data_IF_887586123759
#
_entry.id   IF_887586123759
#
_cell.length_a   1.000
_cell.length_b   1.000
_cell.length_c   1.000
_cell.angle_alpha   90.00
_cell.angle_beta   90.00
_cell.angle_gamma   90.00
#
_symmetry.space_group_name_H-M   'P 1'
#
loop_
_entity.id
_entity.type
_entity.pdbx_description
1 polymer ?
#
# COMPACT_ATOMS: atom_id res chain seq x y z
N UNK A 1 13.97 -21.78 49.96
CA UNK A 1 15.15 -21.01 49.64
C UNK A 1 15.82 -22.27 48.49
N UNK A 2 16.22 -23.80 49.65
CA UNK A 2 16.86 -24.72 49.06
C UNK A 2 16.34 -25.33 47.65
N UNK A 3 15.38 -25.69 47.32
CA UNK A 3 14.73 -26.30 46.26
C UNK A 3 15.33 -25.77 45.21
N UNK A 4 15.11 -23.80 44.97
CA UNK A 4 15.87 -23.54 44.06
C UNK A 4 17.27 -23.58 43.85
N UNK A 5 17.85 -23.25 44.97
CA UNK A 5 19.83 -23.71 44.47
C UNK A 5 19.84 -24.77 44.51
N UNK A 6 19.11 -25.49 44.61
CA UNK A 6 19.46 -27.52 44.35
C UNK A 6 18.80 -27.46 41.92
N UNK A 7 18.21 -26.85 41.55
CA UNK A 7 18.01 -26.74 40.68
C UNK A 7 19.18 -25.51 40.10
N UNK A 8 19.80 -24.94 39.97
CA UNK A 8 20.98 -24.36 39.97
C UNK A 8 22.54 -25.22 39.50
N UNK A 9 22.24 -26.26 40.18
CA UNK A 9 23.18 -27.09 40.31
C UNK A 9 23.09 -28.45 38.78
N UNK A 10 21.95 -28.23 38.46
CA UNK A 10 21.81 -28.91 37.51
C UNK A 10 22.07 -28.87 36.13
N UNK A 11 23.50 -29.35 35.14
CA UNK A 11 24.11 -29.23 33.78
C UNK A 11 23.28 -29.41 33.22
N UNK A 12 22.62 -29.26 32.44
CA UNK A 12 22.08 -29.24 30.78
C UNK A 12 22.80 -28.35 29.43
N UNK A 13 22.03 -29.18 28.28
CA UNK A 13 22.45 -28.43 26.98
C UNK A 13 22.48 -26.78 26.94
N UNK A 14 21.90 -26.06 27.70
CA UNK A 14 20.73 -24.43 27.49
C UNK A 14 22.04 -23.60 28.66
N UNK A 15 22.44 -24.35 29.50
CA UNK A 15 23.37 -23.81 30.59
C UNK A 15 25.17 -24.36 30.76
N UNK A 16 25.41 -24.12 30.27
CA UNK A 16 26.96 -24.54 30.07
C UNK A 16 27.84 -23.48 30.31
N UNK A 17 28.90 -23.65 31.27
CA UNK A 17 29.97 -22.80 31.63
C UNK A 17 31.26 -22.77 30.45
N UNK A 18 31.20 -24.13 29.86
CA UNK A 18 32.32 -23.97 28.99
C UNK A 18 32.66 -23.63 27.36
N UNK A 19 31.01 -22.82 27.36
CA UNK A 19 31.09 -22.49 25.85
C UNK A 19 31.17 -20.59 25.66
N UNK A 20 30.91 -19.97 24.68
CA UNK A 20 30.57 -18.80 24.61
C UNK A 20 28.81 -18.45 25.48
N UNK A 21 28.70 -17.36 26.65
CA UNK A 21 27.41 -17.73 27.13
C UNK A 21 26.83 -15.61 27.13
N UNK A 22 25.59 -16.06 26.63
CA UNK A 22 24.99 -15.28 26.28
C UNK A 22 23.53 -14.70 27.88
N UNK A 23 24.05 -14.21 28.78
CA UNK A 23 22.75 -13.46 30.30
C UNK A 23 21.80 -12.68 29.94
N UNK A 24 20.73 -13.49 30.23
CA UNK A 24 19.71 -12.46 30.29
C UNK A 24 19.66 -11.66 31.51
N UNK A 25 20.43 -11.09 32.49
CA UNK A 25 20.74 -10.26 33.50
C UNK A 25 21.65 -9.04 33.08
N UNK A 26 22.26 -9.36 31.79
CA UNK A 26 23.45 -8.05 31.49
C UNK A 26 22.83 -8.14 29.87
N UNK A 27 22.07 -6.88 29.44
CA UNK A 27 21.99 -6.09 28.59
C UNK A 27 22.53 -4.93 28.46
N UNK A 28 23.42 -5.09 26.84
CA UNK A 28 23.88 -4.49 26.20
C UNK A 28 23.14 -3.46 25.06
N UNK A 29 23.59 -1.75 25.11
CA UNK A 29 22.62 -1.53 24.07
C UNK A 29 23.85 -0.79 23.01
N UNK A 30 23.02 -0.42 22.17
CA UNK A 30 23.79 -0.02 20.88
C UNK A 30 24.27 1.40 21.02
N UNK A 31 24.75 2.25 20.81
CA UNK A 31 24.61 3.82 21.01
C UNK A 31 24.26 3.92 19.31
N UNK A 32 23.72 4.76 19.32
CA UNK A 32 22.99 5.51 18.03
C UNK A 32 23.59 7.02 17.73
N UNK A 33 23.45 7.53 16.47
CA UNK A 33 24.21 8.93 16.21
C UNK A 33 22.83 9.78 16.52
N UNK A 34 23.12 11.11 16.60
CA UNK A 34 22.05 11.84 17.39
C UNK A 34 21.02 12.38 15.93
N UNK A 35 19.82 12.23 16.35
CA UNK A 35 19.34 13.07 15.58
C UNK A 35 17.84 13.89 16.15
N UNK A 36 17.57 14.90 15.10
CA UNK A 36 15.83 15.18 15.53
C UNK A 36 15.26 14.49 14.78
N UNK A 37 13.83 14.25 15.48
CA UNK A 37 12.55 14.15 14.56
C UNK A 37 11.84 14.93 14.38
N UNK A 38 10.96 15.93 13.25
CA UNK A 38 10.34 16.61 13.76
C UNK A 38 9.13 16.70 12.18
N UNK A 39 8.17 17.12 12.68
CA UNK A 39 6.65 16.78 12.34
C UNK A 39 5.89 17.78 11.65
N UNK A 40 6.14 18.28 10.06
CA UNK A 40 5.53 19.69 9.55
C UNK A 40 4.17 19.44 8.93
N UNK A 41 3.23 20.75 8.57
CA UNK A 41 2.22 20.76 7.77
C UNK A 41 2.87 21.49 6.51
N UNK A 42 2.76 20.78 5.53
CA UNK A 42 3.15 21.95 4.66
C UNK A 42 1.97 22.03 3.34
N UNK A 43 1.98 23.18 2.44
CA UNK A 43 0.82 23.31 1.28
C UNK A 43 0.99 23.41 0.76
N UNK A 44 0.18 23.00 -0.40
CA UNK A 44 0.01 22.75 -1.96
C UNK A 44 0.41 24.68 -2.72
N UNK A 45 0.95 24.49 -3.36
CA UNK A 45 1.25 26.05 -3.68
C UNK A 45 -0.11 26.42 -4.20
N UNK A 46 -1.05 25.50 -5.66
CA UNK A 46 -2.22 25.55 -6.03
C UNK A 46 -3.32 25.09 -5.13
N UNK A 47 -3.36 24.35 -3.95
CA UNK A 47 -4.30 23.64 -3.43
C UNK A 47 -4.47 22.62 -4.14
N UNK A 48 -5.22 21.64 -3.89
CA UNK A 48 -5.92 20.67 -4.25
C UNK A 48 -6.94 20.78 -4.86
N UNK A 49 -7.57 20.77 -6.46
CA UNK A 49 -8.94 20.40 -6.63
C UNK A 49 -9.51 19.01 -7.39
N UNK A 50 -10.77 18.81 -6.85
CA UNK A 50 -11.38 17.69 -7.53
C UNK A 50 -10.95 17.48 -9.32
N UNK A 51 -11.24 16.71 -9.44
CA UNK A 51 -11.24 15.74 -10.80
C UNK A 51 -9.66 16.61 -11.84
N UNK A 52 -8.97 17.10 -10.89
CA UNK A 52 -7.04 17.40 -11.22
C UNK A 52 -6.14 16.89 -10.58
N UNK A 53 -4.88 16.70 -11.43
CA UNK A 53 -3.42 16.31 -10.74
C UNK A 53 -3.54 17.54 -10.48
N UNK A 54 -2.79 17.01 -8.94
CA UNK A 54 -2.38 18.13 -8.21
C UNK A 54 -0.96 17.98 -7.34
N UNK A 55 0.35 18.60 -7.49
CA UNK A 55 1.38 18.22 -7.66
C UNK A 55 2.62 18.41 -5.91
N UNK A 56 3.63 18.32 -5.44
CA UNK A 56 4.28 18.66 -4.23
C UNK A 56 5.67 18.51 -4.55
N UNK A 57 6.07 19.50 -4.70
CA UNK A 57 7.92 19.44 -4.76
C UNK A 57 8.59 19.52 -3.65
N UNK A 58 8.91 18.38 -3.11
CA UNK A 58 10.28 18.35 -1.99
C UNK A 58 11.21 18.78 -2.36
N UNK A 59 12.15 19.14 -3.56
CA UNK A 59 12.99 19.92 -3.70
C UNK A 59 12.81 21.57 -3.41
N UNK A 60 11.60 21.78 -3.75
CA UNK A 60 11.32 23.24 -3.34
C UNK A 60 10.92 23.42 -1.82
N UNK A 61 9.97 23.01 -2.10
CA UNK A 61 8.85 23.69 -0.77
C UNK A 61 8.84 22.47 0.33
N UNK A 62 9.88 21.56 0.30
CA UNK A 62 9.87 20.45 1.19
C UNK A 62 11.12 20.42 2.12
N UNK A 63 11.92 20.79 1.52
CA UNK A 63 13.64 21.18 2.28
C UNK A 63 13.76 20.97 3.87
N UNK A 64 12.85 20.78 4.74
CA UNK A 64 12.81 21.28 6.24
C UNK A 64 13.56 19.83 6.93
N UNK A 65 14.16 18.67 6.33
CA UNK A 65 15.18 17.43 7.13
C UNK A 65 16.00 16.87 5.82
N UNK A 66 16.58 15.90 6.37
CA UNK A 66 17.47 15.01 5.92
C UNK A 66 16.91 13.95 4.87
N UNK A 67 16.39 13.49 6.11
CA UNK A 67 15.59 12.01 5.86
C UNK A 67 13.99 11.91 5.50
N UNK A 68 13.12 11.36 5.23
CA UNK A 68 11.59 11.69 5.68
C UNK A 68 10.86 10.01 5.71
N UNK A 69 10.62 9.78 6.97
CA UNK A 69 10.12 8.73 7.64
C UNK A 69 8.31 8.51 7.12
N UNK A 70 7.72 9.32 6.81
CA UNK A 70 6.29 9.34 6.57
C UNK A 70 5.73 10.24 5.73
N UNK A 71 4.55 10.11 5.34
CA UNK A 71 4.22 11.47 4.61
C UNK A 71 2.63 11.06 4.66
N UNK A 72 1.81 11.63 4.93
CA UNK A 72 -0.06 11.71 5.29
C UNK A 72 -0.66 13.15 4.68
N UNK A 73 -1.65 12.92 3.46
CA UNK A 73 -2.08 13.87 3.16
C UNK A 73 -3.57 14.09 3.93
N UNK A 74 -3.61 15.56 3.90
CA UNK A 74 -4.56 15.70 4.69
C UNK A 74 -5.69 16.81 3.70
N UNK A 75 -6.64 16.50 3.76
CA UNK A 75 -7.99 17.51 3.26
C UNK A 75 -9.25 17.61 3.97
N UNK A 76 -9.28 18.69 3.57
CA UNK A 76 -10.56 19.22 4.39
C UNK A 76 -11.87 19.05 3.28
N UNK A 77 -12.79 18.05 3.69
CA UNK A 77 -13.69 18.14 2.13
C UNK A 77 -15.13 19.14 3.00
N UNK A 78 -15.41 19.93 1.75
CA UNK A 78 -16.56 20.46 2.42
C UNK A 78 -17.93 20.03 3.20
N UNK A 79 -18.98 20.83 3.68
CA UNK A 79 -19.73 20.16 3.84
C UNK A 79 -21.09 20.22 2.87
N UNK A 80 -21.41 18.93 2.49
CA UNK A 80 -22.70 18.57 1.73
C UNK A 80 -23.90 18.53 2.15
N UNK A 81 -23.69 18.15 3.39
CA UNK A 81 -25.26 18.26 4.64
C UNK A 81 -26.59 18.72 4.06
N UNK A 82 -26.48 19.48 3.20
CA UNK A 82 -27.37 20.20 3.08
C UNK A 82 -28.09 20.26 1.57
N UNK A 83 -26.89 19.62 1.17
CA UNK A 83 -27.18 19.02 -0.90
C UNK A 83 -28.33 17.79 -0.95
N UNK A 84 -29.30 18.12 -1.55
CA UNK A 84 -30.18 17.20 -1.87
C UNK A 84 -30.51 16.73 -3.74
N UNK A 85 -30.57 15.65 -3.76
CA UNK A 85 -30.61 15.13 -5.38
C UNK A 85 -31.96 15.55 -5.65
N UNK A 86 -32.55 15.49 -7.33
CA UNK A 86 -33.74 15.63 -7.66
C UNK A 86 -35.17 14.95 -7.13
N UNK A 87 -34.39 14.06 -6.62
CA UNK A 87 -35.47 13.22 -5.90
C UNK A 87 -35.66 13.40 -3.95
N UNK A 88 -35.14 14.36 -3.69
CA UNK A 88 -34.86 15.04 -2.03
C UNK A 88 -34.45 14.43 -1.24
N UNK A 89 -33.06 13.45 -1.84
CA UNK A 89 -32.61 12.27 -0.87
C UNK A 89 -30.94 13.04 -0.55
N UNK A 90 -30.57 12.94 0.35
CA UNK A 90 -29.52 13.92 0.65
C UNK A 90 -27.99 13.03 -0.16
N UNK A 91 -27.39 14.11 -0.22
CA UNK A 91 -25.82 13.59 -0.35
C UNK A 91 -24.87 12.78 0.48
N UNK A 92 -24.09 12.14 0.50
CA UNK A 92 -23.11 11.82 1.45
C UNK A 92 -21.82 11.16 0.35
N UNK A 93 -20.72 11.33 1.10
CA UNK A 93 -19.63 10.75 0.53
C UNK A 93 -19.70 8.99 0.83
N UNK A 94 -18.67 8.61 -0.53
CA UNK A 94 -18.76 7.06 -0.32
C UNK A 94 -17.75 6.54 0.83
N UNK A 95 -18.17 5.56 0.81
CA UNK A 95 -17.57 4.83 2.34
C UNK A 95 -15.96 4.68 1.81
N UNK A 96 -14.79 5.27 2.63
CA UNK A 96 -13.53 4.83 2.86
C UNK A 96 -13.34 6.03 1.70
N UNK A 97 -14.25 7.51 1.80
CA UNK A 97 -13.97 8.47 0.78
C UNK A 97 -12.15 9.12 0.59
N UNK A 98 -11.96 8.61 2.15
CA UNK A 98 -9.98 9.29 2.17
C UNK A 98 -9.05 8.27 1.44
N UNK A 99 -9.61 7.23 1.34
CA UNK A 99 -8.44 6.39 -0.06
C UNK A 99 -9.45 6.68 -1.37
N UNK A 100 -10.69 6.86 -1.46
CA UNK A 100 -11.08 6.85 -2.49
C UNK A 100 -11.09 8.28 -3.09
N UNK A 101 -10.49 9.11 -2.55
CA UNK A 101 -10.51 10.59 -3.60
C UNK A 101 -9.11 10.64 -4.25
N UNK A 102 -8.13 9.85 -3.64
CA UNK A 102 -6.90 9.60 -4.33
C UNK A 102 -6.66 8.80 -5.22
N UNK A 103 -7.57 9.04 -6.68
CA UNK A 103 -7.48 7.77 -7.52
C UNK A 103 -5.95 7.09 -8.04
N UNK A 104 -4.57 7.96 -7.88
CA UNK A 104 -3.20 7.52 -7.75
C UNK A 104 -2.59 8.86 -7.45
N UNK A 105 -1.54 8.02 -6.85
CA UNK A 105 -0.45 8.46 -5.96
C UNK A 105 1.02 8.32 -6.62
N UNK A 106 1.41 9.29 -7.17
CA UNK A 106 3.03 8.95 -7.89
C UNK A 106 3.85 9.30 -7.33
N UNK A 107 5.22 8.87 -6.97
CA UNK A 107 6.61 9.01 -6.51
C UNK A 107 7.07 9.56 -7.72
N UNK A 108 7.93 10.47 -7.93
CA UNK A 108 8.72 10.79 -9.15
C UNK A 108 9.96 11.29 -8.76
N UNK A 109 11.21 10.65 -9.24
CA UNK A 109 12.10 11.75 -8.93
C UNK A 109 13.61 11.76 -10.63
N UNK A 110 13.37 13.47 -10.59
CA UNK A 110 14.05 13.61 -11.73
C UNK A 110 13.51 13.86 -13.13
N UNK A 111 11.71 13.92 -13.05
CA UNK A 111 10.97 13.23 -13.65
C UNK A 111 10.53 11.66 -13.94
N UNK A 112 11.54 10.74 -13.59
CA UNK A 112 10.67 9.16 -13.56
C UNK A 112 10.08 8.74 -12.33
N UNK A 113 9.18 8.06 -13.11
CA UNK A 113 8.44 7.12 -12.05
C UNK A 113 8.87 6.79 -11.39
N UNK A 114 8.81 6.05 -9.86
CA UNK A 114 9.17 5.71 -8.96
C UNK A 114 8.35 4.81 -8.46
N UNK A 115 7.58 4.69 -7.71
CA UNK A 115 6.98 4.21 -7.20
C UNK A 115 5.05 4.62 -7.70
N UNK A 116 3.75 3.99 -8.04
CA UNK A 116 2.66 4.26 -8.13
C UNK A 116 1.59 3.47 -7.07
N UNK A 117 0.72 4.06 -6.39
CA UNK A 117 -0.64 3.40 -6.16
C UNK A 117 -1.63 3.98 -5.90
N UNK A 118 -2.38 3.48 -6.23
CA UNK A 118 -4.29 3.40 -6.54
C UNK A 118 -5.15 3.72 -5.21
N UNK A 119 -5.98 3.96 -5.38
CA UNK A 119 -7.40 4.29 -4.41
C UNK A 119 -7.65 2.92 -3.52
N UNK A 120 -7.54 1.67 -4.54
CA UNK A 120 -7.91 -0.23 -4.54
C UNK A 120 -6.87 -0.47 -3.88
N UNK A 121 -5.58 0.10 -4.14
CA UNK A 121 -4.36 -0.64 -3.54
C UNK A 121 -3.84 -0.37 -1.43
N UNK A 122 -4.39 1.68 -1.82
CA UNK A 122 -4.52 1.93 -0.30
C UNK A 122 -5.53 0.99 0.33
N UNK A 123 -6.77 0.59 -0.13
CA UNK A 123 -7.64 0.15 0.70
C UNK A 123 -7.04 -1.66 1.01
N UNK A 124 -6.87 -2.15 -0.17
CA UNK A 124 -6.14 -3.44 0.08
C UNK A 124 -5.58 -3.63 1.04
N UNK A 125 -4.25 -3.17 0.97
CA UNK A 125 -3.09 -3.09 1.65
C UNK A 125 -3.42 -2.82 3.15
N UNK A 126 -4.08 -1.16 3.09
CA UNK A 126 -4.80 -1.14 4.49
C UNK A 126 -5.41 -2.27 5.75
N UNK A 127 -5.74 -3.04 4.52
CA UNK A 127 -6.79 -4.13 5.31
C UNK A 127 -6.56 -5.35 6.11
N UNK A 128 -4.82 -5.43 4.71
CA UNK A 128 -4.01 -6.69 4.99
C UNK A 128 -2.98 -6.03 6.33
N UNK A 129 -2.69 -4.89 6.41
CA UNK A 129 -1.10 -4.13 7.51
C UNK A 129 -1.39 -3.59 8.40
N UNK A 130 -3.31 -3.01 8.67
CA UNK A 130 -3.02 -2.40 9.81
C UNK A 130 -3.40 -3.35 11.08
N UNK A 131 -2.70 -3.02 12.35
CA UNK A 131 -2.81 -3.79 13.30
C UNK A 131 -4.23 -3.63 14.19
N UNK A 132 -5.06 -5.16 14.49
CA UNK A 132 -6.04 -4.70 15.21
C UNK A 132 -6.37 -3.33 16.02
N UNK A 133 -5.50 -3.42 16.53
CA UNK A 133 -5.76 -2.46 17.70
C UNK A 133 -5.30 -0.54 17.24
N UNK A 134 -5.04 -0.69 15.88
CA UNK A 134 -4.90 0.67 15.49
C UNK A 134 -6.13 1.18 14.02
N UNK A 135 -7.08 0.07 14.11
CA UNK A 135 -7.89 -0.11 12.60
C UNK A 135 -9.00 0.75 12.90
N UNK A 136 -9.61 0.91 13.94
CA UNK A 136 -10.43 1.84 14.22
C UNK A 136 -10.26 3.20 14.02
N UNK A 137 -8.93 3.90 14.85
CA UNK A 137 -8.36 5.02 13.73
C UNK A 137 -7.81 4.87 12.82
N UNK A 138 -7.26 4.16 12.33
CA UNK A 138 -7.22 4.01 11.05
C UNK A 138 -8.05 4.04 9.54
N UNK A 139 -9.30 3.65 10.18
CA UNK A 139 -11.03 3.63 9.17
C UNK A 139 -11.80 5.18 9.72
N UNK A 140 -11.57 5.81 11.42
CA UNK A 140 -11.78 7.02 11.50
C UNK A 140 -10.92 8.00 10.77
N UNK A 141 -9.72 7.60 10.26
CA UNK A 141 -8.87 8.72 9.26
C UNK A 141 -9.50 8.97 7.97
N UNK A 142 -9.66 8.07 7.14
CA UNK A 142 -10.08 7.59 6.17
C UNK A 142 -11.53 7.50 5.65
N UNK A 143 -12.76 8.14 6.87
CA UNK A 143 -13.97 7.71 7.00
C UNK A 143 -14.38 6.61 6.31
N UNK A 144 -13.73 5.57 6.89
CA UNK A 144 -14.53 4.21 6.27
C UNK A 144 -15.09 3.63 7.23
N UNK A 145 -16.31 2.80 6.81
CA UNK A 145 -17.48 2.43 7.86
C UNK A 145 -17.64 0.99 7.55
N UNK A 146 -17.98 -0.06 8.33
CA UNK A 146 -18.24 -1.19 8.12
C UNK A 146 -19.41 -1.50 7.00
N UNK A 147 -19.13 -2.21 5.80
CA UNK A 147 -20.21 -2.40 4.76
C UNK A 147 -22.06 -2.30 5.32
N UNK A 148 -22.33 -3.10 6.50
CA UNK A 148 -23.71 -2.88 7.02
C UNK A 148 -24.02 -2.23 7.67
N UNK A 149 -22.70 -0.85 8.26
CA UNK A 149 -23.02 0.08 8.56
C UNK A 149 -22.96 1.47 8.22
N UNK A 150 -22.88 1.27 7.12
CA UNK A 150 -22.31 2.34 5.87
C UNK A 150 -23.88 3.15 5.85
N UNK A 151 -24.17 4.33 5.43
CA UNK A 151 -25.24 5.01 4.78
C UNK A 151 -24.52 6.58 4.01
N UNK A 152 -25.13 7.05 3.35
CA UNK A 152 -24.89 8.34 2.71
C UNK A 152 -24.59 9.69 3.86
N UNK A 153 -25.21 9.35 4.56
CA UNK A 153 -25.75 10.10 5.86
C UNK A 153 -24.26 10.35 6.99
N UNK A 154 -23.48 9.19 7.05
CA UNK A 154 -22.60 9.02 7.93
C UNK A 154 -21.49 9.82 8.07
N UNK A 155 -21.02 10.63 6.82
CA UNK A 155 -19.70 11.55 6.73
C UNK A 155 -20.57 12.64 5.16
N UNK A 156 -20.51 13.97 6.11
CA UNK A 156 -21.02 14.65 5.42
C UNK A 156 -20.16 15.56 4.90
N UNK A 157 -18.89 15.40 5.20
CA UNK A 157 -17.71 17.04 5.51
C UNK A 157 -17.28 16.86 6.71
N UNK A 158 -15.88 17.86 6.41
CA UNK A 158 -14.68 17.59 7.26
C UNK A 158 -13.33 17.21 7.16
N UNK A 159 -12.58 17.01 8.03
CA UNK A 159 -11.28 16.63 7.79
C UNK A 159 -10.70 14.84 7.30
N UNK A 160 -10.52 14.68 6.53
CA UNK A 160 -9.66 13.64 6.31
C UNK A 160 -8.38 13.08 6.19
N UNK A 161 -7.55 12.15 6.82
CA UNK A 161 -6.13 11.97 6.77
C UNK A 161 -6.27 10.31 5.70
N UNK A 162 -4.78 10.96 4.90
CA UNK A 162 -4.94 9.87 3.84
C UNK A 162 -3.44 9.01 4.36
N UNK A 163 -2.68 7.92 5.15
CA UNK A 163 -1.35 8.05 4.96
C UNK A 163 -1.19 7.01 4.22
N UNK A 164 0.39 7.14 3.55
CA UNK A 164 0.53 6.96 2.11
C UNK A 164 1.14 5.30 2.83
N UNK A 165 1.65 4.68 1.67
CA UNK A 165 1.89 3.10 2.06
C UNK A 165 3.00 2.86 1.16
N UNK A 166 4.46 4.14 1.21
CA UNK A 166 5.58 4.29 0.03
C UNK A 166 6.51 3.21 1.00
N UNK A 167 7.25 2.25 0.57
CA UNK A 167 8.48 2.10 1.43
C UNK A 167 8.89 2.67 2.48
N UNK A 168 8.90 3.83 2.34
CA UNK A 168 9.54 4.72 3.18
C UNK A 168 8.58 5.18 4.26
N UNK A 169 7.29 4.75 4.10
CA UNK A 169 5.87 5.29 4.76
C UNK A 169 5.53 4.00 5.78
N UNK A 170 5.78 3.12 5.02
CA UNK A 170 5.44 1.67 6.29
C UNK A 170 5.90 1.74 7.46
N UNK A 171 6.17 2.37 8.32
CA UNK A 171 6.93 2.24 9.50
C UNK A 171 5.67 1.72 10.77
N UNK A 172 5.20 0.88 10.54
CA UNK A 172 3.83 0.62 11.32
C UNK A 172 4.81 -0.34 12.77
N UNK A 173 5.95 -0.62 12.97
CA UNK A 173 6.48 -1.68 13.40
C UNK A 173 7.27 -1.60 14.61
N UNK A 174 7.28 -1.88 15.88
CA UNK A 174 8.32 -1.72 17.00
C UNK A 174 9.45 -1.86 16.39
N UNK A 175 9.68 -2.97 15.34
CA UNK A 175 11.05 -2.96 14.93
C UNK A 175 11.86 -1.92 14.39
N UNK A 176 13.09 -1.26 14.56
CA UNK A 176 14.04 -0.45 14.08
C UNK A 176 14.32 -1.12 13.00
N UNK A 177 13.42 -0.65 12.17
CA UNK A 177 14.29 -0.93 10.61
C UNK A 177 13.30 0.09 9.91
N UNK A 178 13.87 1.33 10.33
CA UNK A 178 12.95 2.76 9.57
C UNK A 178 13.92 2.55 8.01
N UNK A 179 13.04 1.95 6.82
CA UNK A 179 13.34 2.53 5.53
C UNK A 179 13.01 3.80 5.68
N UNK A 180 13.81 4.79 4.91
CA UNK A 180 13.81 6.00 5.24
C UNK A 180 13.88 6.58 3.38
N UNK A 181 12.84 8.01 3.53
CA UNK A 181 13.34 8.46 2.00
C UNK A 181 14.82 9.55 2.17
N UNK A 182 16.27 9.11 1.84
CA UNK A 182 16.97 10.30 1.84
C UNK A 182 17.26 11.67 1.02
N UNK A 183 16.30 12.56 1.40
CA UNK A 183 16.10 13.80 0.71
C UNK A 183 17.56 14.57 0.60
N UNK A 184 18.10 14.64 1.36
CA UNK A 184 19.59 14.88 1.42
C UNK A 184 20.79 14.96 0.48
N UNK A 185 20.36 13.58 -0.35
CA UNK A 185 20.86 12.41 -1.04
C UNK A 185 20.99 13.01 -2.44
N UNK A 186 19.42 13.60 -3.02
CA UNK A 186 18.86 13.94 -3.83
C UNK A 186 19.08 15.00 -4.52
N UNK A 187 19.76 16.29 -3.55
CA UNK A 187 19.75 17.42 -3.49
C UNK A 187 19.95 18.37 -5.14
N UNK A 188 20.50 17.34 -5.95
CA UNK A 188 20.26 18.00 -7.48
C UNK A 188 19.25 17.56 -8.28
N UNK A 189 18.02 16.24 -7.70
CA UNK A 189 16.98 15.71 -8.32
C UNK A 189 16.11 16.71 -8.45
N UNK A 190 14.90 16.50 -9.20
CA UNK A 190 13.30 17.04 -8.95
C UNK A 190 12.39 15.58 -8.09
N UNK A 191 12.58 16.15 -6.71
CA UNK A 191 11.40 15.27 -6.08
C UNK A 191 10.06 15.78 -5.88
N UNK A 192 8.92 14.95 -7.38
CA UNK A 192 7.68 15.43 -7.28
C UNK A 192 6.65 14.10 -6.42
N UNK A 193 5.82 14.80 -6.38
CA UNK A 193 4.89 13.70 -5.29
C UNK A 193 3.15 14.44 -5.93
N UNK A 194 2.71 13.36 -6.92
CA UNK A 194 1.69 14.00 -7.79
C UNK A 194 0.38 13.05 -7.17
N UNK A 195 -0.65 13.79 -7.59
CA UNK A 195 -1.72 12.70 -6.78
C UNK A 195 -3.00 13.49 -7.98
N UNK A 196 -3.17 12.58 -8.84
CA UNK A 196 -4.80 12.41 -8.94
C UNK A 196 -6.09 12.67 -8.64
N UNK A 197 -6.85 13.66 -8.38
CA UNK A 197 -7.78 13.29 -7.05
C UNK A 197 -9.38 13.49 -8.29
N UNK A 198 -10.21 12.27 -7.72
CA UNK A 198 -11.19 11.69 -8.47
C UNK A 198 -11.97 13.24 -8.52
N UNK A 199 -13.20 13.43 -9.58
CA UNK A 199 -14.27 14.52 -9.56
C UNK A 199 -15.36 14.14 -8.36
N UNK A 200 -15.70 15.31 -7.84
CA UNK A 200 -16.60 15.33 -6.67
C UNK A 200 -17.82 14.22 -6.80
N UNK A 201 -18.70 14.64 -7.85
CA UNK A 201 -19.02 12.99 -8.23
C UNK A 201 -19.10 11.94 -8.30
N UNK A 202 -17.49 11.44 -8.30
CA UNK A 202 -17.33 10.37 -8.04
C UNK A 202 -16.84 9.89 -6.89
N UNK A 203 -16.92 11.12 -6.04
CA UNK A 203 -16.87 10.34 -4.52
C UNK A 203 -18.24 10.82 -3.44
N UNK A 204 -19.42 10.93 -4.11
CA UNK A 204 -20.43 11.46 -3.76
C UNK A 204 -21.27 10.11 -3.73
N UNK A 205 -22.30 9.71 -3.02
CA UNK A 205 -23.38 8.69 -2.87
C UNK A 205 -24.68 9.42 -1.97
N UNK A 206 -25.78 8.58 -3.06
CA UNK A 206 -27.03 9.05 -1.83
C UNK A 206 -27.59 7.70 -1.67
N UNK A 207 -29.14 7.57 -1.21
CA UNK A 207 -29.71 6.48 -0.95
C UNK A 207 -30.07 5.50 -2.09
N UNK A 208 -30.83 6.26 -2.83
CA UNK A 208 -31.26 5.53 -3.87
C UNK A 208 -30.26 5.83 -5.39
N UNK A 209 -28.94 5.86 -5.01
CA UNK A 209 -28.24 5.79 -5.92
C UNK A 209 -28.24 6.84 -7.47
N UNK A 210 -28.94 7.70 -6.80
CA UNK A 210 -29.13 8.63 -7.84
C UNK A 210 -28.10 10.13 -7.63
N UNK A 211 -27.04 10.15 -8.65
CA UNK A 211 -26.21 11.44 -8.25
C UNK A 211 -26.88 12.97 -9.02
N UNK A 212 -27.69 12.97 -9.68
CA UNK A 212 -28.13 14.02 -10.53
C UNK A 212 -28.75 14.86 -9.82
N UNK A 213 -28.31 16.70 -9.97
CA UNK A 213 -28.17 17.80 -8.98
C UNK A 213 -27.31 17.67 -7.84
N UNK A 214 -25.71 17.07 -8.21
CA UNK A 214 -24.87 17.16 -7.59
C UNK A 214 -24.30 18.62 -6.93
N UNK A 215 -23.75 19.00 -5.89
CA UNK A 215 -23.45 20.25 -6.03
C UNK A 215 -21.87 20.70 -6.46
N UNK A 216 -21.76 21.74 -7.17
CA UNK A 216 -20.33 22.17 -7.75
C UNK A 216 -19.34 22.76 -6.58
N UNK A 217 -19.04 22.07 -5.71
CA UNK A 217 -18.19 22.48 -4.62
C UNK A 217 -16.35 21.70 -4.55
N UNK A 218 -15.80 23.00 -4.22
CA UNK A 218 -14.06 22.90 -4.70
C UNK A 218 -13.70 22.35 -2.71
N UNK A 219 -12.85 21.64 -2.92
CA UNK A 219 -11.50 21.48 -2.02
C UNK A 219 -11.29 22.72 -0.81
N UNK A 220 -11.78 22.80 0.74
CA UNK A 220 -11.98 23.49 1.41
C UNK A 220 -10.26 23.75 2.00
N UNK A 221 -9.41 22.93 2.31
CA UNK A 221 -8.08 22.78 2.39
C UNK A 221 -7.34 21.64 2.04
N UNK A 222 -6.24 21.77 1.65
CA UNK A 222 -5.29 20.69 1.61
C UNK A 222 -3.83 20.53 1.66
N UNK A 223 -3.44 19.61 2.40
CA UNK A 223 -2.00 19.87 3.14
C UNK A 223 -1.22 18.35 3.12
N UNK A 224 0.30 18.14 3.32
CA UNK A 224 1.02 17.05 3.35
C UNK A 224 1.58 17.53 4.84
N UNK A 225 1.12 16.51 6.16
CA UNK A 225 1.60 15.79 6.84
C UNK A 225 3.38 15.26 6.82
N UNK A 226 4.38 15.52 7.15
CA UNK A 226 5.41 15.06 6.49
C UNK A 226 6.58 15.33 7.98
N UNK A 227 6.93 13.70 7.94
CA UNK A 227 7.71 13.22 9.17
C UNK A 227 9.24 13.44 8.81
N UNK A 228 9.83 14.05 8.91
CA UNK A 228 11.65 14.82 8.89
C UNK A 228 12.23 13.79 9.98
N UNK A 229 13.42 13.62 9.62
CA UNK A 229 14.69 13.09 10.35
C UNK A 229 15.90 14.17 9.52
N UNK A 230 16.13 15.09 10.99
CA UNK A 230 17.32 15.37 10.82
C UNK A 230 18.70 15.21 11.77
N UNK A 231 19.74 15.26 10.61
CA UNK A 231 21.08 14.85 11.15
C UNK A 231 21.87 15.62 11.69
N UNK A 232 22.76 14.88 12.54
CA UNK A 232 24.13 15.66 12.72
C UNK A 232 25.19 15.92 11.48
N UNK A 233 25.69 17.21 11.43
CA UNK A 233 26.56 17.56 10.30
C UNK A 233 27.65 16.13 9.89
N UNK A 234 28.27 15.47 10.28
CA UNK A 234 28.60 14.33 10.37
C UNK A 234 28.03 13.14 9.40
N UNK A 235 27.12 12.35 10.35
CA UNK A 235 26.33 11.44 9.62
C UNK A 235 25.64 12.60 7.93
N UNK A 236 25.51 13.54 8.36
CA UNK A 236 24.59 13.79 6.97
C UNK A 236 25.69 13.91 5.81
N UNK A 237 26.91 14.64 5.98
CA UNK A 237 27.69 14.32 5.45
C UNK A 237 28.02 12.80 4.53
N UNK A 238 28.06 12.10 5.43
CA UNK A 238 28.52 10.27 4.72
C UNK A 238 26.96 9.85 4.06
N UNK A 239 25.85 10.33 4.39
CA UNK A 239 24.82 10.56 3.56
C UNK A 239 24.91 10.73 1.95
N UNK A 240 25.57 12.16 1.98
CA UNK A 240 25.96 13.00 0.86
C UNK A 240 26.93 12.53 0.24
N UNK A 241 28.06 12.27 0.40
CA UNK A 241 29.17 11.59 0.03
C UNK A 241 29.07 10.17 -0.25
N UNK A 242 28.22 9.51 0.59
CA UNK A 242 29.02 7.92 -0.10
C UNK A 242 27.80 7.42 -0.93
N UNK A 243 28.02 6.77 -2.05
CA UNK A 243 26.93 6.09 -2.80
C UNK A 243 25.86 4.90 -2.19
N UNK A 244 24.88 5.34 -2.07
CA UNK A 244 23.49 4.84 -1.60
C UNK A 244 22.99 3.65 -1.83
N UNK A 245 22.56 2.62 -2.01
CA UNK A 245 21.94 1.39 -2.36
C UNK A 245 20.49 1.56 -1.59
N UNK A 246 19.34 1.30 -1.69
CA UNK A 246 18.35 1.37 -0.81
C UNK A 246 17.86 0.21 -1.52
N UNK A 247 17.62 -1.06 -0.86
CA UNK A 247 16.27 -1.92 -1.36
C UNK A 247 14.93 -1.04 -1.22
N UNK A 248 14.19 -1.26 -2.23
CA UNK A 248 13.02 -0.41 -2.05
C UNK A 248 11.85 -1.77 -2.81
N UNK A 249 10.32 -1.55 -2.33
CA UNK A 249 9.47 -2.36 -3.12
C UNK A 249 8.20 -1.18 -3.45
N UNK A 250 8.21 -1.54 -4.86
CA UNK A 250 7.33 -1.10 -6.21
C UNK A 250 6.50 -2.04 -6.38
N UNK A 251 5.07 -1.07 -6.54
CA UNK A 251 3.77 -1.89 -6.94
C UNK A 251 3.58 -1.94 -8.57
N UNK A 252 3.49 -3.05 -9.19
CA UNK A 252 3.03 -2.95 -10.72
C UNK A 252 1.26 -3.27 -10.16
N UNK A 253 0.69 -2.43 -10.92
CA UNK A 253 -0.82 -2.96 -11.09
C UNK A 253 -1.13 -4.08 -12.19
N UNK A 254 -1.98 -4.24 -12.19
CA UNK A 254 -2.78 -5.02 -13.44
C UNK A 254 -3.92 -5.15 -13.52
N UNK A 255 -4.77 -4.23 -14.80
CA UNK A 255 -5.98 -5.15 -14.50
C UNK A 255 -6.75 -5.96 -16.18
N UNK A 256 -7.86 -6.47 -15.72
CA UNK A 256 -8.55 -7.44 -16.52
C UNK A 256 -9.93 -7.04 -16.51
N UNK A 257 -10.28 -7.61 -17.58
CA UNK A 257 -11.98 -7.44 -18.04
C UNK A 257 -12.28 -8.53 -17.99
N UNK A 258 -13.47 -9.14 -17.48
CA UNK A 258 -14.69 -9.93 -16.98
C UNK A 258 -15.50 -9.87 -17.40
N UNK A 259 -16.01 -10.55 -18.95
CA UNK A 259 -17.11 -10.41 -19.79
C UNK A 259 -18.52 -10.87 -18.60
N UNK A 260 -19.98 -10.33 -18.39
CA UNK A 260 -20.70 -10.76 -18.40
C UNK A 260 -21.57 -12.07 -18.82
N UNK A 261 -21.59 -13.35 -18.09
CA UNK A 261 -21.58 -14.90 -18.01
C UNK A 261 -20.76 -15.30 -18.08
N UNK A 262 -19.48 -14.91 -17.65
CA UNK A 262 -17.39 -15.89 -17.41
C UNK A 262 -18.22 -16.70 -16.68
N UNK A 263 -18.05 -18.05 -16.23
CA UNK A 263 -17.76 -18.71 -15.31
C UNK A 263 -16.39 -19.33 -14.87
N UNK A 264 -15.12 -18.98 -15.89
CA UNK A 264 -13.90 -19.43 -15.71
C UNK A 264 -13.06 -18.56 -17.02
N UNK A 265 -11.91 -17.88 -16.29
CA UNK A 265 -10.79 -17.49 -17.74
C UNK A 265 -9.80 -17.58 -16.54
N UNK A 266 -8.30 -16.94 -17.96
CA UNK A 266 -7.60 -17.38 -17.92
C UNK A 266 -6.42 -15.96 -17.74
N UNK A 267 -5.57 -15.53 -17.25
CA UNK A 267 -5.13 -14.05 -17.21
C UNK A 267 -3.60 -14.06 -17.42
N UNK A 268 -2.74 -13.60 -18.38
CA UNK A 268 -2.06 -13.51 -18.45
C UNK A 268 -0.97 -13.25 -17.86
N UNK A 269 0.36 -13.05 -16.95
CA UNK A 269 0.68 -12.32 -16.09
C UNK A 269 2.42 -12.26 -16.63
N UNK A 270 2.47 -12.41 -17.87
CA UNK A 270 3.75 -11.91 -19.04
C UNK A 270 4.51 -10.85 -18.40
N UNK A 271 3.63 -9.50 -18.67
CA UNK A 271 3.78 -8.13 -18.37
C UNK A 271 4.06 -8.11 -17.12
N UNK A 272 4.32 -8.69 -15.92
CA UNK A 272 4.58 -8.78 -14.74
C UNK A 272 6.40 -8.96 -14.71
N UNK A 273 7.24 -8.04 -14.53
CA UNK A 273 8.69 -7.56 -14.30
C UNK A 273 9.57 -7.75 -12.84
N UNK A 274 10.84 -8.18 -12.67
CA UNK A 274 11.39 -8.31 -11.69
C UNK A 274 11.23 -9.28 -10.12
N UNK A 275 11.71 -9.28 -9.63
CA UNK A 275 11.58 -10.53 -8.10
C UNK A 275 10.22 -9.63 -7.31
N UNK A 276 9.01 -10.37 -7.70
CA UNK A 276 7.96 -10.23 -6.70
C UNK A 276 8.29 -10.58 -5.99
N UNK A 277 7.46 -10.46 -4.99
CA UNK A 277 7.25 -10.97 -3.20
C UNK A 277 6.26 -11.60 -3.61
N UNK A 278 4.92 -11.21 -3.76
CA UNK A 278 3.77 -11.23 -3.28
C UNK A 278 2.91 -10.80 -4.48
N UNK A 279 1.70 -11.51 -4.78
CA UNK A 279 0.52 -11.43 -5.88
C UNK A 279 -0.52 -11.13 -4.48
N UNK A 280 -1.38 -10.22 -5.08
CA UNK A 280 -2.78 -9.71 -4.31
C UNK A 280 -3.61 -9.50 -5.59
N UNK A 281 -4.86 -10.19 -5.46
CA UNK A 281 -5.96 -9.93 -6.34
C UNK A 281 -7.41 -9.90 -5.71
N UNK A 282 -7.97 -9.21 -6.58
CA UNK A 282 -9.23 -9.05 -6.02
C UNK A 282 -10.08 -8.62 -7.47
N UNK A 283 -11.56 -9.10 -7.48
CA UNK A 283 -12.37 -9.07 -8.16
C UNK A 283 -13.25 -7.52 -7.59
N UNK A 284 -13.66 -6.90 -8.52
CA UNK A 284 -14.69 -5.74 -8.62
C UNK A 284 -15.73 -5.65 -9.46
N UNK A 285 -17.48 -5.42 -9.29
CA UNK A 285 -18.13 -5.50 -10.07
C UNK A 285 -17.90 -4.27 -10.70
N UNK A 286 -18.39 -3.86 -11.99
CA UNK A 286 -18.69 -2.95 -12.63
C UNK A 286 -19.18 -1.56 -12.32
N UNK A 287 -21.01 -2.39 -11.92
CA UNK A 287 -21.82 -1.86 -11.20
C UNK A 287 -21.20 -1.17 -9.93
N UNK A 288 -20.55 -1.97 -9.10
CA UNK A 288 -19.97 -0.85 -7.88
C UNK A 288 -19.34 0.31 -8.09
N UNK A 289 -18.34 -0.10 -9.42
CA UNK A 289 -17.74 1.29 -9.65
C UNK A 289 -18.50 2.32 -10.16
N UNK A 290 -19.22 2.48 -10.74
CA UNK A 290 -20.70 3.10 -11.13
C UNK A 290 -21.21 4.29 -10.22
N UNK A 291 -21.53 3.03 -8.98
CA UNK A 291 -22.37 3.33 -7.50
C UNK A 291 -21.37 4.00 -6.70
N UNK A 292 -19.99 4.37 -6.93
CA UNK A 292 -18.71 4.73 -5.85
C UNK A 292 -18.56 3.86 -5.07
N UNK A 293 -18.81 2.53 -4.96
CA UNK A 293 -18.39 1.71 -4.02
C UNK A 293 -16.81 1.03 -4.48
N UNK A 294 -16.26 1.49 -4.16
CA UNK A 294 -14.86 1.29 -5.23
C UNK A 294 -14.26 0.05 -4.76
N UNK A 295 -14.50 -0.36 -3.13
CA UNK A 295 -14.13 -0.92 -2.24
C UNK A 295 -14.44 -2.39 -1.75
N UNK A 296 -15.68 -2.55 -2.48
CA UNK A 296 -16.58 -3.66 -2.25
C UNK A 296 -16.35 -4.87 -3.49
N UNK A 297 -15.56 -5.97 -2.88
CA UNK A 297 -15.28 -7.15 -3.68
C UNK A 297 -15.54 -8.49 -3.52
N UNK A 298 -16.76 -8.19 -3.62
CA UNK A 298 -17.68 -8.97 -3.22
C UNK A 298 -18.62 -9.59 -4.87
N UNK A 299 -19.27 -10.47 -4.37
CA UNK A 299 -20.08 -11.02 -5.31
C UNK A 299 -21.54 -10.16 -5.17
N UNK A 300 -21.93 -9.37 -4.57
CA UNK A 300 -22.96 -8.33 -4.46
C UNK A 300 -22.48 -6.52 -4.54
N UNK A 301 -23.64 -6.39 -5.03
CA UNK A 301 -23.52 -4.55 -5.01
C UNK A 301 -24.51 -4.04 -3.93
N UNK A 302 -24.36 -2.28 -3.81
CA UNK A 302 -24.71 -2.32 -2.30
C UNK A 302 -26.51 -2.28 -1.78
N UNK A 303 -27.12 -2.98 -3.13
CA UNK A 303 -28.39 -3.64 -2.42
C UNK A 303 -28.49 -4.70 -2.00
N UNK A 304 -26.99 -5.57 -1.73
CA UNK A 304 -27.42 -6.91 -1.07
C UNK A 304 -26.22 -7.03 -0.55
N UNK A 305 -25.57 -6.35 0.73
CA UNK A 305 -24.35 -6.28 1.58
C UNK A 305 -24.52 -7.19 2.43
N UNK A 306 -25.27 -7.60 2.68
CA UNK A 306 -25.71 -9.25 3.62
C UNK A 306 -25.15 -10.18 3.06
N UNK A 307 -25.76 -10.35 2.19
CA UNK A 307 -25.19 -11.77 1.46
C UNK A 307 -24.40 -12.03 0.46
N UNK A 308 -23.25 -11.40 1.14
CA UNK A 308 -21.61 -11.04 0.14
C UNK A 308 -20.96 -12.69 0.20
N UNK A 309 -20.72 -13.07 -1.00
CA UNK A 309 -19.75 -13.78 -0.93
C UNK A 309 -18.65 -13.49 -1.82
N UNK A 310 -17.36 -14.50 -1.98
CA UNK A 310 -16.61 -14.55 -2.60
C UNK A 310 -16.54 -14.66 -4.50
N UNK A 311 -16.62 -14.02 -4.77
CA UNK A 311 -16.60 -13.76 -6.43
C UNK A 311 -15.82 -15.11 -6.99
N UNK A 312 -14.49 -15.37 -6.49
CA UNK A 312 -13.71 -16.43 -7.33
C UNK A 312 -13.96 -17.85 -6.15
N UNK A 313 -14.44 -19.13 -6.72
CA UNK A 313 -14.56 -20.38 -6.66
C UNK A 313 -12.79 -21.20 -6.18
N UNK A 314 -12.03 -21.08 -7.56
CA UNK A 314 -11.12 -21.74 -7.43
C UNK A 314 -9.67 -20.83 -7.95
N UNK A 315 -8.57 -20.80 -7.63
CA UNK A 315 -7.66 -20.47 -8.17
C UNK A 315 -6.20 -21.77 -8.82
N UNK A 316 -5.67 -21.53 -10.10
CA UNK A 316 -4.76 -21.79 -10.48
C UNK A 316 -3.88 -21.24 -10.76
N UNK A 317 -2.71 -21.20 -10.81
CA UNK A 317 -1.67 -20.25 -11.31
C UNK A 317 -0.20 -21.51 -11.82
N UNK A 318 -0.04 -21.06 -12.92
CA UNK A 318 1.09 -22.17 -14.15
C UNK A 318 2.12 -21.17 -14.73
N UNK A 319 2.87 -21.79 -14.29
CA UNK A 319 4.35 -21.20 -14.84
C UNK A 319 4.71 -21.92 -15.80
N UNK A 320 5.32 -22.07 -17.11
CA UNK A 320 5.86 -22.33 -18.14
C UNK A 320 5.01 -23.77 -18.56
N UNK A 321 3.92 -23.61 -18.35
CA UNK A 321 2.95 -25.12 -18.80
C UNK A 321 2.77 -26.16 -17.51
N UNK A 322 3.55 -25.68 -16.30
CA UNK A 322 3.38 -26.37 -15.05
C UNK A 322 2.76 -25.80 -14.22
N UNK A 323 2.21 -26.45 -13.08
CA UNK A 323 0.96 -26.25 -12.05
C UNK A 323 2.45 -25.52 -10.61
N UNK A 324 2.35 -24.55 -10.71
CA UNK A 324 3.01 -23.66 -9.17
C UNK A 324 1.82 -24.33 -8.32
N UNK A 325 0.73 -23.43 -8.36
CA UNK A 325 -0.37 -23.34 -7.74
C UNK A 325 -1.62 -24.41 -8.73
N UNK A 326 -1.69 -25.49 -7.72
CA UNK A 326 -3.04 -26.79 -8.37
C UNK A 326 -4.47 -26.32 -8.23
N UNK A 327 -5.60 -26.45 -8.58
CA UNK A 327 -6.72 -26.13 -8.32
C UNK A 327 -7.36 -26.27 -6.87
N UNK A 328 -6.95 -24.82 -6.54
CA UNK A 328 -7.28 -24.75 -5.13
C UNK A 328 -8.23 -23.61 -4.60
N UNK A 329 -9.18 -23.81 -3.37
CA UNK A 329 -10.22 -23.44 -3.22
C UNK A 329 -9.66 -21.66 -2.83
N UNK A 330 -10.84 -20.51 -3.17
CA UNK A 330 -10.39 -19.27 -3.26
C UNK A 330 -10.42 -19.14 -1.79
N UNK A 331 -11.11 -19.94 -1.13
CA UNK A 331 -10.46 -19.43 0.60
C UNK A 331 -9.29 -19.61 1.51
N UNK A 332 -8.58 -20.64 0.92
CA UNK A 332 -6.80 -20.49 0.84
C UNK A 332 -6.33 -19.68 0.73
N UNK A 333 -6.81 -18.54 -0.38
CA UNK A 333 -5.87 -17.30 -0.60
C UNK A 333 -6.59 -15.85 0.29
N UNK A 334 -7.70 -15.87 0.35
CA UNK A 334 -8.56 -14.98 1.40
C UNK A 334 -8.63 -15.43 3.12
N UNK A 335 -8.54 -16.83 3.33
CA UNK A 335 -8.19 -17.14 5.26
C UNK A 335 -7.00 -17.30 5.38
N UNK A 336 -6.16 -18.45 4.68
CA UNK A 336 -5.06 -19.08 4.92
C UNK A 336 -4.25 -18.64 4.68
N UNK A 337 -4.16 -18.00 4.05
CA UNK A 337 -2.31 -17.29 3.11
C UNK A 337 -2.37 -16.05 4.28
N UNK A 338 -3.25 -14.84 3.74
CA UNK A 338 -3.39 -14.36 4.67
C UNK A 338 -2.63 -14.18 6.06
N UNK A 339 -3.40 -15.06 6.77
CA UNK A 339 -3.54 -15.27 8.45
C UNK A 339 -1.60 -15.96 8.50
N UNK A 340 -0.77 -16.72 7.42
CA UNK A 340 0.50 -16.80 7.36
C UNK A 340 1.26 -16.03 7.68
N UNK A 341 0.98 -15.28 6.72
CA UNK A 341 2.10 -13.42 5.95
C UNK A 341 1.74 -12.45 6.30
N UNK A 342 0.83 -11.67 6.60
CA UNK A 342 -0.08 -10.59 6.87
C UNK A 342 -0.19 -10.53 8.45
N UNK A 343 0.07 -8.92 8.67
CA UNK A 343 -0.51 -8.54 9.82
C UNK A 343 -1.96 -8.79 10.25
N UNK A 344 -2.98 -8.88 9.30
CA UNK A 344 -4.34 -8.73 9.59
C UNK A 344 -5.14 -9.68 8.59
N UNK A 345 -6.04 -10.74 8.88
CA UNK A 345 -6.57 -10.98 8.01
C UNK A 345 -8.48 -10.54 7.80
N UNK A 346 -8.31 -9.80 6.93
CA UNK A 346 -9.88 -9.29 6.96
C UNK A 346 -10.93 -10.36 6.70
N UNK A 347 -12.06 -10.86 7.10
CA UNK A 347 -12.85 -11.22 6.78
C UNK A 347 -13.98 -10.72 5.81
N UNK A 348 -15.11 -11.07 5.08
CA UNK A 348 -15.46 -10.75 4.06
C UNK A 348 -15.29 -9.74 3.38
N UNK A 349 -14.10 -9.35 2.74
CA UNK A 349 -12.98 -8.65 2.15
C UNK A 349 -12.64 -9.18 0.78
N UNK A 350 -12.81 -10.87 1.06
CA UNK A 350 -12.28 -11.09 -0.42
C UNK A 350 -11.05 -10.71 -1.08
N UNK A 351 -10.16 -10.24 -0.23
CA UNK A 351 -8.67 -10.27 -0.57
C UNK A 351 -8.00 -11.55 -1.02
N UNK A 352 -7.65 -11.65 -1.99
CA UNK A 352 -7.10 -12.83 -2.18
C UNK A 352 -5.45 -12.46 -2.25
N UNK A 353 -4.57 -13.33 -1.21
CA UNK A 353 -2.97 -12.88 -1.53
C UNK A 353 -2.54 -14.10 -1.74
N UNK A 354 -1.16 -14.50 -2.49
CA UNK A 354 -0.71 -15.31 -2.67
C UNK A 354 1.14 -15.15 -2.35
N UNK A 355 1.66 -15.42 -1.32
CA UNK A 355 2.88 -14.93 -0.96
C UNK A 355 4.16 -15.65 -1.66
N UNK A 356 5.02 -15.46 -2.20
CA UNK A 356 6.77 -15.83 -2.81
C UNK A 356 7.46 -15.61 -1.10
N UNK A 357 7.43 -15.01 -0.42
CA UNK A 357 8.02 -14.64 0.73
C UNK A 357 7.20 -15.21 2.02
N UNK A 358 8.37 -15.26 2.80
CA UNK A 358 8.24 -15.79 3.96
C UNK A 358 7.77 -14.71 5.27
N UNK A 359 8.11 -13.76 4.92
CA UNK A 359 7.39 -12.42 5.71
C UNK A 359 7.62 -10.87 4.23
N UNK A 360 6.49 -10.87 3.97
CA UNK A 360 6.42 -9.55 2.89
C UNK A 360 6.13 -8.62 3.31
N UNK A 361 5.14 -8.57 4.42
CA UNK A 361 5.77 -6.60 5.31
C UNK A 361 7.12 -6.44 5.70
N UNK A 362 7.75 -7.40 5.85
CA UNK A 362 9.26 -6.93 6.13
C UNK A 362 10.23 -7.14 4.94
N UNK A 363 10.23 -6.09 4.43
CA UNK A 363 11.01 -5.42 3.39
C UNK A 363 12.60 -5.56 3.34
N UNK A 364 12.85 -4.92 4.66
CA UNK A 364 14.13 -4.83 4.71
C UNK A 364 15.11 -5.62 4.64
N UNK A 365 14.50 -6.95 4.64
CA UNK A 365 15.79 -8.60 4.71
C UNK A 365 14.48 -9.23 3.74
N UNK A 366 14.66 -9.22 2.22
CA UNK A 366 14.46 -10.30 1.85
C UNK A 366 14.31 -11.71 1.94
N UNK A 367 12.99 -12.49 1.78
CA UNK A 367 12.94 -13.47 2.48
C UNK A 367 12.38 -14.54 1.54
N UNK A 368 12.21 -14.73 0.66
CA UNK A 368 11.41 -15.11 -0.58
C UNK A 368 11.16 -14.29 -2.08
N UNK A 369 11.24 -14.59 -3.08
CA UNK A 369 10.68 -13.71 -4.01
C UNK A 369 10.38 -15.04 -5.78
N UNK A 370 9.96 -14.59 -6.63
CA UNK A 370 9.75 -15.27 -7.86
C UNK A 370 9.95 -14.73 -8.58
N UNK A 371 11.31 -15.24 -9.35
CA UNK A 371 11.12 -13.73 -10.77
C UNK A 371 10.91 -13.90 -11.94
N UNK A 372 9.79 -12.84 -12.13
CA UNK A 372 8.58 -12.79 -13.08
C UNK A 372 9.48 -12.16 -14.31
N UNK A 373 10.66 -11.80 -14.78
CA UNK A 373 11.20 -11.34 -15.56
C UNK A 373 11.87 -12.12 -16.19
N UNK A 374 11.85 -13.77 -15.23
CA UNK A 374 12.60 -14.91 -16.59
C UNK A 374 11.10 -15.53 -17.04
N UNK A 375 10.60 -15.82 -16.67
CA UNK A 375 9.17 -16.63 -16.95
C UNK A 375 8.79 -16.08 -18.41
N UNK A 376 8.49 -17.23 -18.81
CA UNK A 376 7.70 -16.77 -20.22
C UNK A 376 6.56 -17.15 -20.59
N UNK A 377 5.97 -17.96 -19.66
CA UNK A 377 4.21 -18.16 -19.89
C UNK A 377 4.13 -18.29 -17.79
N UNK A 378 3.39 -17.00 -17.29
CA UNK A 378 3.16 -16.99 -15.97
C UNK A 378 1.38 -16.57 -16.38
N UNK A 379 0.52 -17.82 -16.48
CA UNK A 379 -0.97 -17.48 -16.18
C UNK A 379 -1.38 -17.61 -14.87
N UNK A 380 -2.73 -16.60 -14.33
CA UNK A 380 -3.56 -17.17 -13.30
C UNK A 380 -5.08 -17.41 -14.01
N UNK A 381 -4.99 -18.79 -13.28
CA UNK A 381 -6.65 -19.24 -13.76
C UNK A 381 -7.54 -18.91 -12.83
N UNK A 382 -8.95 -18.56 -13.17
CA UNK A 382 -9.62 -18.26 -12.34
C UNK A 382 -10.86 -18.95 -12.64
N UNK A 383 -12.01 -19.70 -11.70
CA UNK A 383 -13.21 -20.40 -11.84
C UNK A 383 -13.89 -19.32 -10.69
N UNK A 384 -14.71 -18.91 -11.30
CA UNK A 384 -16.03 -18.13 -10.69
C UNK A 384 -16.92 -18.34 -9.79
N UNK A 385 -17.25 -18.45 -8.69
CA UNK A 385 -18.92 -19.31 -7.82
C UNK A 385 -19.98 -19.41 -8.67
N UNK A 386 -20.33 -18.25 -9.36
CA UNK A 386 -21.63 -18.08 -9.98
C UNK A 386 -20.80 -17.32 -11.66
N UNK A 387 -21.84 -17.51 -12.43
CA UNK A 387 -21.68 -16.41 -13.81
C UNK A 387 -21.44 -14.96 -13.30
N UNK A 388 -20.43 -14.55 -13.46
CA UNK A 388 -19.70 -13.49 -13.47
C UNK A 388 -20.90 -11.99 -14.04
N UNK A 389 -21.63 -11.27 -13.55
CA UNK A 389 -21.42 -9.64 -14.02
C UNK A 389 -20.73 -9.51 -14.60
N UNK A 390 -20.71 -8.12 -15.54
CA UNK A 390 -19.21 -7.55 -15.88
C UNK A 390 -18.68 -7.00 -14.91
N UNK A 391 -17.22 -7.36 -14.57
CA UNK A 391 -15.97 -7.56 -13.41
C UNK A 391 -14.67 -7.11 -13.76
N UNK A 392 -14.12 -6.42 -13.28
CA UNK A 392 -12.77 -6.45 -13.32
C UNK A 392 -11.75 -7.11 -12.36
N UNK A 393 -11.19 -7.50 -12.73
CA UNK A 393 -10.24 -8.44 -12.13
C UNK A 393 -8.64 -6.87 -11.78
N UNK A 394 -8.00 -7.06 -11.01
CA UNK A 394 -7.15 -5.76 -10.02
C UNK A 394 -6.08 -7.09 -9.55
N UNK A 395 -5.02 -7.28 -10.32
CA UNK A 395 -3.99 -7.71 -9.81
C UNK A 395 -2.44 -6.75 -9.46
N UNK A 396 -1.98 -7.07 -8.21
CA UNK A 396 -1.21 -6.46 -7.56
C UNK A 396 -0.11 -7.18 -7.43
N UNK A 397 1.48 -6.80 -8.15
CA UNK A 397 2.51 -7.51 -8.24
C UNK A 397 3.75 -6.60 -6.89
N UNK A 398 3.90 -6.85 -5.72
CA UNK A 398 4.70 -6.12 -4.70
C UNK A 398 6.05 -6.51 -5.52
N UNK A 399 7.29 -5.74 -5.90
CA UNK A 399 8.63 -6.19 -6.33
C UNK A 399 9.56 -5.27 -5.53
N UNK A 400 10.61 -6.00 -5.11
CA UNK A 400 11.76 -5.53 -5.19
C UNK A 400 12.50 -4.77 -6.33
N UNK A 401 12.89 -3.51 -5.61
CA UNK A 401 13.81 -2.55 -6.88
C UNK A 401 15.11 -1.83 -5.89
N UNK A 402 16.04 -1.62 -6.86
CA UNK A 402 17.15 -1.04 -5.60
C UNK A 402 17.14 0.65 -6.47
N UNK A 403 16.70 1.32 -5.14
CA UNK A 403 16.84 3.02 -5.80
C UNK A 403 18.30 3.16 -5.65
N UNK A 404 19.72 3.48 -6.25
CA UNK A 404 20.92 4.18 -5.84
C UNK A 404 20.44 5.76 -6.13
N UNK A 405 21.30 6.17 -5.15
CA UNK A 405 21.45 7.80 -4.68
C UNK A 405 23.14 7.77 -5.11
N UNK A 406 23.55 8.58 -5.72
CA UNK A 406 24.96 9.04 -6.07
C UNK A 406 24.78 10.73 -6.89
N UNK A 407 25.84 11.18 -5.92
CA UNK A 407 26.01 12.56 -6.76
C UNK A 407 24.96 13.49 -6.57
N UNK A 408 24.25 13.22 -5.74
CA UNK A 408 22.64 14.18 -5.58
C UNK A 408 21.82 14.01 -6.83
N UNK A 409 21.79 12.72 -7.12
CA UNK A 409 21.28 12.35 -8.02
C UNK A 409 20.12 10.66 -7.76
N UNK A 410 19.03 10.52 -8.24
CA UNK A 410 18.56 9.28 -7.69
C UNK A 410 17.88 8.66 -8.77
N UNK A 411 17.93 7.33 -9.27
CA UNK A 411 17.25 5.99 -10.41
C UNK A 411 17.28 5.29 -9.90
N UNK A 412 16.30 4.34 -9.89
CA UNK A 412 15.67 3.03 -9.84
C UNK A 412 17.39 2.02 -10.29
N UNK A 413 17.93 1.42 -10.23
CA UNK A 413 19.06 0.33 -11.05
C UNK A 413 17.97 -0.65 -11.77
N UNK A 414 16.71 -1.01 -11.61
CA UNK A 414 16.39 -1.37 -13.18
C UNK A 414 14.85 -0.63 -13.41
N UNK A 415 14.77 -0.03 -14.88
CA UNK A 415 13.71 0.37 -15.56
C UNK A 415 12.90 -0.52 -16.66
N UNK A 416 11.80 -1.02 -16.24
CA UNK A 416 10.67 -1.70 -16.23
C UNK A 416 11.23 -2.25 -17.70
N UNK A 417 12.62 -3.28 -17.80
CA UNK A 417 12.80 -4.07 -18.94
C UNK A 417 13.42 -5.59 -18.73
N UNK A 418 12.80 -6.26 -19.70
CA UNK A 418 12.91 -7.89 -19.35
C UNK A 418 14.57 -7.99 -19.20
N UNK A 419 15.39 -6.98 -19.79
CA UNK A 419 17.30 -7.78 -19.65
C UNK A 419 17.67 -6.87 -18.17
N UNK A 420 18.00 -8.09 -17.81
CA UNK A 420 19.10 -8.02 -16.17
C UNK A 420 20.16 -7.54 -17.21
N UNK A 421 20.28 -6.30 -16.49
CA UNK A 421 22.29 -5.48 -16.73
C UNK A 421 22.96 -6.41 -16.79
N UNK A 422 24.22 -6.96 -17.63
CA UNK A 422 24.99 -7.54 -16.83
C UNK A 422 26.18 -6.88 -16.75
N UNK A 423 26.14 -6.33 -16.48
CA UNK A 423 27.02 -5.05 -15.54
C UNK A 423 26.42 -3.86 -14.52
N UNK A 424 26.62 -4.04 -13.10
CA UNK A 424 26.03 -2.74 -12.77
C UNK A 424 26.27 -1.32 -12.96
N UNK A 425 26.15 0.04 -12.57
CA UNK A 425 26.27 0.88 -13.11
C UNK A 425 27.51 1.36 -12.16
N UNK A 426 28.45 0.92 -12.78
CA UNK A 426 30.23 1.52 -12.64
C UNK A 426 30.12 2.10 -10.94
N UNK A 427 31.04 1.59 -9.99
CA UNK A 427 31.66 1.77 -9.02
C UNK A 427 32.49 2.85 -9.35
N UNK A 428 32.99 3.28 -10.02
CA UNK A 428 33.69 4.43 -10.55
C UNK A 428 33.01 5.47 -11.31
N UNK A 429 32.25 6.40 -10.88
CA UNK A 429 31.69 7.54 -11.56
C UNK A 429 31.39 8.47 -10.36
#
# INVERSE_FOLDING_TARGET
MEGSITQLGLSNYLTNRQGQTVSFFKHSYKNYTNYVKDTRELSFKNGMRFGNTSSFRFDEDGKYGDLVTNIMITIDLPDISTYKNVNGRSFGYCNGVGNAIAKNIYLKIAGNLIDQHNSEWMDVYGQLTVKPGCKDNYFSMIQKYEDNSFSSTNFTGGRIYIPLQFWFCRNISSSNSALVFPLCSLYNSTIELSLDIRSLVEILVTDDGVLTGAPNLEIVKSSLLVDYIILEEQERRNYISTKQMNIINQLQTYTYDIKAGTTEQSFSLKSMHYPVTELIFVVRRNDSQTANDYFNYSNQNLSNLRNKGNPIKYVKLTFDGSDRIQTTAASNFTQIEPTKVHTNTPINKYIHVYSFALEPEKIEQPNGLCNFSELQEAILHLTFDDPMVASTLIIYAVNYNVLVCMNGSGSPLHYLSKSTPTIFPDDNC
#
